data_IF_309961074482
#
_entry.id   IF_309961074482
#
_cell.length_a   1.000
_cell.length_b   1.000
_cell.length_c   1.000
_cell.angle_alpha   90.00
_cell.angle_beta   90.00
_cell.angle_gamma   90.00
#
_symmetry.space_group_name_H-M   'P 1'
#
loop_
_entity.id
_entity.type
_entity.pdbx_description
1 polymer ?
#
# COMPACT_ATOMS: atom_id res chain seq x y z
N UNK A 1 16.24 -17.82 9.07
CA UNK A 1 15.16 -17.17 8.58
C UNK A 1 14.95 -15.70 7.95
N UNK A 2 13.67 -15.66 7.19
CA UNK A 2 13.25 -14.41 6.15
C UNK A 2 12.34 -12.88 6.79
N UNK A 3 12.54 -12.42 6.70
CA UNK A 3 11.29 -11.37 7.36
C UNK A 3 10.79 -10.61 6.23
N UNK A 4 9.91 -10.40 5.27
CA UNK A 4 9.72 -9.01 4.46
C UNK A 4 9.22 -7.61 5.40
N UNK A 5 9.93 -7.23 5.82
CA UNK A 5 9.90 -6.06 6.72
C UNK A 5 8.82 -4.65 6.25
N UNK A 6 8.75 -4.72 4.61
CA UNK A 6 8.26 -4.01 4.31
C UNK A 6 8.10 -4.17 2.21
N UNK A 7 6.63 -4.06 2.13
CA UNK A 7 6.41 -4.20 0.64
C UNK A 7 4.85 -3.75 0.36
N UNK A 8 4.76 -2.69 -0.94
CA UNK A 8 3.95 -1.52 -0.77
C UNK A 8 4.05 -1.00 -2.31
N UNK A 9 3.07 -0.52 -2.80
CA UNK A 9 2.76 0.17 -3.93
C UNK A 9 2.22 1.22 -3.67
N UNK A 10 2.85 2.56 -4.18
CA UNK A 10 2.83 4.02 -4.24
C UNK A 10 2.39 4.08 -5.59
N UNK A 11 0.99 5.29 -5.69
CA UNK A 11 -0.17 5.23 -6.80
C UNK A 11 -0.39 6.73 -6.62
N UNK A 12 -0.92 7.30 -7.92
CA UNK A 12 -1.45 8.45 -7.73
C UNK A 12 -3.16 8.13 -7.64
N UNK A 13 -3.94 7.60 -6.45
CA UNK A 13 -4.83 7.83 -5.99
C UNK A 13 -5.92 8.55 -7.02
N UNK A 14 -7.05 8.40 -6.93
CA UNK A 14 -8.19 9.41 -7.26
C UNK A 14 -9.50 9.20 -6.71
N UNK A 15 -9.32 9.97 -5.64
CA UNK A 15 -11.06 10.00 -4.93
C UNK A 15 -12.28 10.01 -5.90
N UNK A 16 -13.08 9.14 -6.06
CA UNK A 16 -14.25 9.40 -7.25
C UNK A 16 -15.62 10.60 -6.65
N UNK A 17 -16.54 10.60 -7.22
CA UNK A 17 -17.23 11.55 -7.69
C UNK A 17 -18.62 11.81 -5.95
N UNK A 18 -18.67 9.62 -5.51
CA UNK A 18 -19.06 9.21 -4.44
C UNK A 18 -18.44 9.36 -3.54
N UNK A 19 -16.98 9.51 -3.54
CA UNK A 19 -16.51 9.86 -2.22
C UNK A 19 -15.49 8.59 -2.34
N UNK A 20 -15.74 7.47 -2.72
CA UNK A 20 -14.83 6.35 -2.99
C UNK A 20 -13.48 6.45 -3.62
N UNK A 21 -12.45 5.38 -3.17
CA UNK A 21 -11.16 5.54 -3.97
C UNK A 21 -11.22 3.92 -4.58
N UNK A 22 -11.13 3.83 -5.95
CA UNK A 22 -10.81 2.27 -6.48
C UNK A 22 -9.67 2.02 -6.68
N UNK A 23 -8.79 1.66 -6.12
CA UNK A 23 -7.35 1.14 -6.18
C UNK A 23 -6.94 -0.25 -6.54
N UNK A 24 -8.01 -0.68 -7.65
CA UNK A 24 -7.54 -2.20 -7.35
C UNK A 24 -6.18 -2.65 -7.89
N UNK A 25 -5.50 -2.20 -8.99
CA UNK A 25 -3.80 -1.80 -8.63
C UNK A 25 -3.41 -2.25 -7.58
N UNK A 26 -3.90 -1.62 -6.27
CA UNK A 26 -3.27 -1.92 -5.75
C UNK A 26 -3.37 -3.14 -4.73
N UNK A 27 -4.59 -3.79 -4.78
CA UNK A 27 -5.30 -4.82 -4.79
C UNK A 27 -4.77 -6.23 -5.65
N UNK A 28 -4.22 -6.16 -6.59
CA UNK A 28 -4.08 -7.04 -7.44
C UNK A 28 -2.17 -6.96 -7.23
N UNK A 29 -1.72 -5.92 -6.74
CA UNK A 29 -0.51 -5.80 -6.67
C UNK A 29 0.00 -6.61 -5.25
N UNK A 30 -0.38 -6.62 -3.97
CA UNK A 30 -0.52 -7.66 -2.83
C UNK A 30 -1.03 -8.87 -3.34
N UNK A 31 -2.09 -9.06 -4.10
CA UNK A 31 -2.89 -10.27 -4.43
C UNK A 31 -1.34 -11.24 -4.92
N UNK A 32 -0.84 -10.63 -5.91
CA UNK A 32 0.35 -11.43 -7.04
C UNK A 32 1.49 -11.43 -6.17
N UNK A 33 1.52 -10.94 -4.98
CA UNK A 33 2.85 -10.74 -4.25
C UNK A 33 2.96 -12.02 -2.94
N UNK A 34 1.61 -11.96 -2.58
CA UNK A 34 1.27 -12.58 -1.78
C UNK A 34 1.25 -14.29 -1.99
N UNK A 35 0.41 -14.33 -3.63
CA UNK A 35 0.72 -15.74 -4.08
C UNK A 35 1.92 -16.28 -4.41
N UNK A 36 3.25 -15.22 -4.75
CA UNK A 36 4.36 -15.67 -5.00
C UNK A 36 5.06 -15.95 -3.53
N UNK A 37 4.83 -15.46 -2.82
CA UNK A 37 5.45 -15.36 -1.26
C UNK A 37 5.04 -17.01 -1.01
N UNK A 38 3.69 -17.41 -1.13
CA UNK A 38 2.95 -18.82 -0.39
C UNK A 38 3.53 -20.19 -1.85
N UNK A 39 3.83 -19.44 -2.81
CA UNK A 39 4.50 -20.33 -3.61
C UNK A 39 5.96 -20.55 -2.90
N UNK A 40 6.78 -19.53 -2.69
CA UNK A 40 8.27 -19.65 -2.05
C UNK A 40 8.41 -20.46 -0.87
N UNK A 41 7.23 -20.34 0.09
CA UNK A 41 7.36 -20.83 1.57
C UNK A 41 6.62 -22.70 1.13
N UNK A 42 5.98 -22.90 0.22
CA UNK A 42 5.31 -24.12 0.02
C UNK A 42 6.29 -24.89 -0.96
N UNK A 43 6.81 -24.58 -1.92
CA UNK A 43 7.28 -25.34 -2.91
C UNK A 43 8.99 -24.72 -3.06
N UNK A 44 9.09 -23.94 -2.23
CA UNK A 44 10.53 -24.09 -2.37
C UNK A 44 11.54 -24.20 -1.03
N UNK A 45 9.82 -24.06 -0.02
CA UNK A 45 10.50 -24.29 1.28
C UNK A 45 11.53 -22.80 2.17
N UNK A 46 11.17 -21.63 1.65
CA UNK A 46 11.03 -20.65 2.03
C UNK A 46 11.33 -20.59 3.53
N UNK A 47 12.02 -20.39 4.85
CA UNK A 47 11.90 -20.25 5.90
C UNK A 47 11.35 -18.65 5.96
N UNK A 48 10.12 -18.45 5.43
CA UNK A 48 9.62 -17.30 6.04
C UNK A 48 8.70 -16.90 7.09
N UNK A 49 9.28 -15.98 8.23
CA UNK A 49 8.31 -15.89 9.74
C UNK A 49 7.21 -14.57 9.75
N UNK A 50 7.84 -13.58 8.49
CA UNK A 50 6.97 -12.81 8.93
C UNK A 50 6.97 -12.07 6.89
N UNK A 51 5.30 -10.94 6.84
CA UNK A 51 5.63 -10.29 6.18
C UNK A 51 4.28 -8.84 6.35
N UNK A 52 4.56 -7.62 6.24
CA UNK A 52 4.57 -6.08 6.87
C UNK A 52 4.50 -5.77 5.69
N UNK A 53 2.71 -5.21 5.03
CA UNK A 53 2.90 -4.52 4.13
C UNK A 53 3.22 -2.82 4.38
N UNK A 54 3.95 -2.14 3.64
CA UNK A 54 4.43 -0.74 3.62
C UNK A 54 3.00 0.00 3.72
N UNK A 55 2.69 1.13 4.82
CA UNK A 55 1.52 2.23 4.42
C UNK A 55 -0.02 1.73 4.55
N UNK A 56 -0.68 1.09 5.67
CA UNK A 56 -1.76 0.74 5.82
C UNK A 56 -2.35 1.74 6.16
N UNK A 57 -1.93 3.36 6.14
CA UNK A 57 -2.45 4.35 6.11
C UNK A 57 -1.49 5.33 5.15
N UNK A 58 -2.42 6.02 4.09
CA UNK A 58 -1.50 7.10 3.20
C UNK A 58 -0.67 7.42 4.06
N UNK A 59 0.75 8.15 4.02
CA UNK A 59 1.59 8.89 4.37
C UNK A 59 2.43 9.20 3.48
N UNK A 60 3.22 10.24 3.70
CA UNK A 60 4.38 10.98 2.47
C UNK A 60 4.99 10.06 1.94
N UNK A 61 5.34 10.18 0.80
CA UNK A 61 6.11 9.08 0.47
C UNK A 61 7.82 9.71 1.22
N UNK A 62 8.55 8.43 1.47
CA UNK A 62 9.91 8.90 1.67
C UNK A 62 10.92 9.02 0.85
N UNK A 63 10.44 8.36 -0.20
CA UNK A 63 11.60 8.72 -1.95
C UNK A 63 11.03 10.03 -2.36
N UNK A 64 10.00 10.45 -2.62
CA UNK A 64 9.86 11.30 -3.18
C UNK A 64 9.18 12.68 -2.40
N UNK A 65 9.04 12.65 -1.09
CA UNK A 65 8.67 13.50 -0.15
C UNK A 65 6.98 14.60 -0.58
N UNK A 66 6.12 13.41 -1.27
CA UNK A 66 5.17 13.90 -1.88
C UNK A 66 3.70 13.05 -1.17
N UNK A 67 2.27 13.96 -0.87
CA UNK A 67 1.70 13.07 -0.31
C UNK A 67 0.83 12.25 -1.12
N UNK A 68 1.29 12.99 -2.31
CA UNK A 68 0.29 12.08 -3.56
C UNK A 68 0.40 10.60 -4.06
N UNK A 69 1.90 10.43 -3.99
CA UNK A 69 2.42 8.98 -4.21
C UNK A 69 2.16 8.52 -2.84
N UNK A 70 0.82 7.82 -2.63
CA UNK A 70 -0.13 7.06 -1.80
C UNK A 70 -0.06 5.46 -2.00
N UNK A 71 0.32 4.84 -0.80
CA UNK A 71 0.71 3.86 -0.52
C UNK A 71 -0.64 3.01 0.70
N UNK A 72 -1.45 3.79 1.20
CA UNK A 72 -2.26 3.42 2.32
C UNK A 72 -3.09 2.32 1.76
N UNK A 73 -4.02 1.27 2.25
CA UNK A 73 -5.08 0.79 2.19
C UNK A 73 -6.49 1.60 2.60
N UNK A 74 -5.90 3.02 3.72
CA UNK A 74 -6.49 3.55 4.14
C UNK A 74 -6.23 4.93 3.14
N UNK A 75 -7.44 5.67 2.55
CA UNK A 75 -6.89 7.15 1.86
C UNK A 75 -6.97 7.97 2.72
N UNK A 76 -6.38 9.29 3.09
CA UNK A 76 -6.12 10.29 3.63
C UNK A 76 -6.69 11.28 2.93
N UNK A 77 -7.16 11.98 3.37
CA UNK A 77 -7.76 13.06 2.38
C UNK A 77 -6.52 14.94 2.88
N UNK A 78 -5.35 14.58 2.15
CA UNK A 78 -4.29 15.28 2.37
C UNK A 78 -3.90 15.70 1.01
N UNK A 79 -3.35 17.23 0.86
CA UNK A 79 -2.29 17.17 -0.24
C UNK A 79 -0.88 17.18 -0.04
N UNK A 80 0.03 17.81 -1.03
CA UNK A 80 1.57 17.84 -1.03
C UNK A 80 1.89 19.05 -0.24
N UNK A 81 0.70 19.71 -0.20
CA UNK A 81 1.05 21.53 0.68
C UNK A 81 0.54 20.73 2.43
N UNK A 82 -0.06 19.94 3.08
CA UNK A 82 -0.34 19.37 4.10
C UNK A 82 -1.54 20.09 4.49
N UNK A 83 -2.61 20.14 3.50
CA UNK A 83 -4.13 20.69 3.13
C UNK A 83 -4.93 19.81 2.99
N UNK A 84 -5.99 19.40 3.60
CA UNK A 84 -7.16 18.71 3.58
C UNK A 84 -7.91 18.54 5.00
N UNK A 85 -9.40 17.82 5.06
CA UNK A 85 -9.90 17.44 5.94
C UNK A 85 -9.37 16.31 6.84
N UNK A 86 -8.38 15.87 6.70
CA UNK A 86 -7.72 14.36 7.36
C UNK A 86 -8.78 13.47 7.29
N UNK A 87 -10.15 13.08 6.27
CA UNK A 87 -10.68 12.28 6.36
C UNK A 87 -10.28 10.95 5.89
N UNK A 88 -10.32 9.95 6.59
CA UNK A 88 -9.79 8.70 6.24
C UNK A 88 -11.01 7.77 5.49
N UNK A 89 -10.80 7.26 4.27
CA UNK A 89 -12.03 6.41 3.43
C UNK A 89 -11.39 5.35 3.26
N UNK A 90 -12.01 4.19 3.60
CA UNK A 90 -11.56 2.96 3.12
C UNK A 90 -12.29 2.81 1.40
#
# INVERSE_FOLDING_TARGET
PLFIVENGFGAVDQRQADGTVNDHYRIDYFASHIREMKKAVVEDGVDLIGYTPWGCIDLVSAGTGEMKKRYGMIYVDKDNEGKGTLERIR
#
